data_IF_731464379891
#
_entry.id   IF_731464379891
#
_cell.length_a   1.000
_cell.length_b   1.000
_cell.length_c   1.000
_cell.angle_alpha   90.00
_cell.angle_beta   90.00
_cell.angle_gamma   90.00
#
_symmetry.space_group_name_H-M   'P 1'
#
loop_
_entity.id
_entity.type
_entity.pdbx_description
1 polymer ?
#
# COMPACT_ATOMS: atom_id res chain seq x y z
N UNK A 1 -9.58 -14.12 23.93
CA UNK A 1 -10.60 -13.49 22.76
C UNK A 1 -10.18 -12.32 21.99
N UNK A 2 -9.14 -12.38 21.84
CA UNK A 2 -9.50 -10.94 20.89
C UNK A 2 -8.99 -10.87 19.54
N UNK A 3 -9.76 -11.31 18.57
CA UNK A 3 -9.25 -11.03 17.15
C UNK A 3 -10.88 -11.31 16.56
N UNK A 4 -11.70 -10.11 16.50
CA UNK A 4 -13.08 -9.89 15.80
C UNK A 4 -13.17 -8.66 15.40
N UNK A 5 -13.07 -8.00 16.25
CA UNK A 5 -12.99 -6.55 15.94
C UNK A 5 -12.45 -5.78 15.23
N UNK A 6 -10.99 -6.12 15.00
CA UNK A 6 -10.56 -5.68 13.70
C UNK A 6 -10.73 -5.95 12.45
N UNK A 7 -10.50 -6.85 12.08
CA UNK A 7 -11.31 -7.58 10.76
C UNK A 7 -12.71 -6.87 9.58
N UNK A 8 -13.23 -6.99 11.16
CA UNK A 8 -14.17 -6.27 10.47
C UNK A 8 -14.39 -4.47 9.97
N UNK A 9 -13.18 -3.86 10.77
CA UNK A 9 -12.43 -2.36 11.01
C UNK A 9 -11.95 -2.28 9.16
N UNK A 10 -11.69 -3.21 8.85
CA UNK A 10 -10.76 -2.91 7.08
C UNK A 10 -11.67 -2.90 6.50
N UNK A 11 -12.33 -3.67 6.45
CA UNK A 11 -13.47 -4.45 5.15
C UNK A 11 -14.24 -2.81 5.21
N UNK A 12 -14.51 -2.17 6.33
CA UNK A 12 -15.54 -0.94 6.82
C UNK A 12 -14.67 0.81 6.03
N UNK A 13 -13.60 0.49 6.06
CA UNK A 13 -12.74 1.38 5.49
C UNK A 13 -12.33 0.84 3.72
N UNK A 14 -12.45 -0.15 3.66
CA UNK A 14 -12.20 -0.27 2.12
C UNK A 14 -13.57 -0.02 1.56
N UNK A 15 -14.58 -0.32 2.08
CA UNK A 15 -16.21 -0.23 1.30
C UNK A 15 -16.06 1.46 1.29
N UNK A 16 -15.75 2.27 2.52
CA UNK A 16 -15.44 3.63 2.31
C UNK A 16 -14.61 4.44 1.32
N UNK A 17 -14.27 2.95 0.34
CA UNK A 17 -12.91 4.01 -0.43
C UNK A 17 -11.82 4.26 0.63
N UNK A 18 -11.56 4.37 1.99
CA UNK A 18 -10.47 5.21 2.30
C UNK A 18 -8.83 4.01 2.35
N UNK A 19 -8.55 4.14 1.02
CA UNK A 19 -7.50 3.08 0.71
C UNK A 19 -5.85 4.25 1.27
N UNK A 20 -6.18 5.15 1.15
CA UNK A 20 -4.83 5.49 2.16
C UNK A 20 -4.94 5.19 3.60
N UNK A 21 -5.93 5.31 4.27
CA UNK A 21 -5.66 4.72 5.26
C UNK A 21 -5.46 3.59 5.91
N UNK A 22 -6.31 2.45 4.68
CA UNK A 22 -5.36 0.96 4.53
C UNK A 22 -3.89 1.04 4.42
N UNK A 23 -3.50 1.59 3.20
CA UNK A 23 -2.20 1.76 2.81
C UNK A 23 -1.31 1.86 3.91
N UNK A 24 -1.66 3.34 4.61
CA UNK A 24 -0.97 2.94 5.83
C UNK A 24 -0.39 2.49 6.94
N UNK A 25 -1.48 2.05 7.04
CA UNK A 25 -1.85 0.73 8.33
C UNK A 25 -1.20 -0.22 7.78
N UNK A 26 -1.14 -0.72 6.92
CA UNK A 26 -0.67 -1.39 6.11
C UNK A 26 1.06 -1.94 6.30
N UNK A 27 1.30 -0.37 5.51
CA UNK A 27 2.55 0.19 6.02
C UNK A 27 3.25 -0.26 7.06
N UNK A 28 2.34 0.56 8.04
CA UNK A 28 2.75 0.50 9.70
C UNK A 28 2.82 -0.86 10.26
N UNK A 29 1.97 -1.54 10.31
CA UNK A 29 1.86 -3.35 10.28
C UNK A 29 3.22 -3.59 9.86
N UNK A 30 3.74 -3.66 8.38
CA UNK A 30 4.89 -3.83 7.99
C UNK A 30 6.23 -4.01 8.14
N UNK A 31 6.34 -2.68 8.95
CA UNK A 31 7.50 -2.37 10.07
C UNK A 31 8.08 -2.55 11.16
N UNK A 32 6.75 -2.89 11.46
CA UNK A 32 6.88 -2.93 12.95
C UNK A 32 7.59 -4.34 13.12
N UNK A 33 7.90 -5.21 12.32
CA UNK A 33 8.84 -6.29 11.63
C UNK A 33 7.91 -7.52 13.04
N UNK A 34 7.15 -7.71 13.98
CA UNK A 34 6.93 -8.77 14.45
C UNK A 34 5.74 -9.54 14.24
N UNK A 35 5.82 -11.02 14.22
CA UNK A 35 5.07 -11.85 13.42
C UNK A 35 3.31 -11.78 13.65
N UNK A 36 2.67 -10.76 14.68
CA UNK A 36 1.53 -10.37 14.87
C UNK A 36 1.29 -9.05 13.60
N UNK A 37 2.18 -8.09 13.16
CA UNK A 37 2.06 -7.48 12.85
C UNK A 37 2.55 -7.75 11.29
N UNK A 38 2.95 -8.53 11.02
CA UNK A 38 3.37 -9.02 9.91
C UNK A 38 2.08 -9.50 9.53
N UNK A 39 1.55 -10.40 9.97
CA UNK A 39 -0.07 -10.88 9.37
C UNK A 39 -1.20 -9.95 9.52
N UNK A 40 -1.19 -9.06 10.67
CA UNK A 40 -1.94 -7.92 10.17
C UNK A 40 -1.42 -7.03 8.97
N UNK A 41 -0.37 -6.90 8.38
CA UNK A 41 -0.29 -6.36 6.74
C UNK A 41 -0.72 -7.13 5.86
N UNK A 42 -0.01 -8.58 6.01
CA UNK A 42 -0.92 -9.33 5.01
C UNK A 42 -2.54 -9.71 5.37
N UNK A 43 -3.30 -8.92 5.76
CA UNK A 43 -4.70 -9.01 6.24
C UNK A 43 -5.33 -7.53 5.78
N UNK A 44 -4.81 -6.59 5.65
CA UNK A 44 -4.79 -5.53 5.04
C UNK A 44 -4.54 -5.68 3.87
N UNK A 45 -3.34 -6.00 3.65
CA UNK A 45 -2.95 -6.27 2.01
C UNK A 45 -3.89 -7.21 0.95
N UNK A 46 -4.60 -7.91 1.46
CA UNK A 46 -5.21 -9.14 0.79
C UNK A 46 -6.99 -8.37 0.86
N UNK A 47 -7.41 -7.28 1.31
CA UNK A 47 -8.44 -6.72 1.84
C UNK A 47 -8.10 -5.53 0.70
N UNK A 48 -7.47 -4.79 0.26
CA UNK A 48 -6.33 -3.72 -0.58
C UNK A 48 -7.18 -4.65 -2.06
N UNK A 49 -6.52 -5.47 -2.07
CA UNK A 49 -6.61 -6.35 -3.56
C UNK A 49 -7.46 -6.71 -3.75
N UNK A 50 -8.98 -6.61 -3.39
CA UNK A 50 -10.31 -7.09 -3.50
C UNK A 50 -10.82 -5.65 -4.15
N UNK A 51 -10.37 -4.77 -4.10
CA UNK A 51 -11.16 -3.34 -4.66
C UNK A 51 -9.89 -3.01 -5.65
N UNK A 52 -10.31 -3.24 -7.45
CA UNK A 52 -9.76 -3.04 -8.47
C UNK A 52 -9.35 -1.80 -8.46
N UNK A 53 -10.37 -0.91 -7.58
CA UNK A 53 -10.23 0.98 -7.89
C UNK A 53 -9.49 1.26 -6.99
N UNK A 54 -9.11 0.78 -6.27
CA UNK A 54 -8.16 1.32 -5.38
C UNK A 54 -6.75 1.45 -6.23
N UNK A 55 -6.14 2.74 -5.61
CA UNK A 55 -4.43 3.42 -6.66
C UNK A 55 -3.68 2.20 -6.66
N UNK A 56 -3.27 2.50 -7.92
CA UNK A 56 -2.00 0.85 -8.38
C UNK A 56 -0.87 1.03 -7.29
N UNK A 57 -0.84 2.46 -7.14
CA UNK A 57 0.74 2.39 -5.95
C UNK A 57 0.05 1.57 -4.99
N UNK A 58 -0.69 1.64 -4.13
CA UNK A 58 -1.58 1.03 -3.36
C UNK A 58 -1.49 -0.96 -3.53
N UNK A 59 -2.27 -1.37 -4.58
CA UNK A 59 -2.09 -2.79 -4.99
C UNK A 59 -0.82 -3.19 -5.21
N UNK A 60 0.31 -2.52 -5.71
CA UNK A 60 1.65 -2.90 -5.92
C UNK A 60 2.25 -3.06 -4.31
N UNK A 61 2.11 -1.99 -3.76
CA UNK A 61 2.61 -2.61 -2.54
C UNK A 61 1.90 -3.87 -1.28
N UNK A 62 0.68 -3.65 -1.56
CA UNK A 62 0.15 -4.67 -1.02
C UNK A 62 0.24 -6.47 -1.41
N UNK A 63 0.76 -6.19 -2.87
CA UNK A 63 1.22 -7.43 -3.51
C UNK A 63 2.69 -7.61 -2.88
N UNK A 64 3.70 -6.71 -3.11
CA UNK A 64 5.03 -6.72 -2.16
C UNK A 64 5.03 -7.23 -1.16
N UNK A 65 3.72 -6.59 0.29
CA UNK A 65 3.89 -7.43 1.38
C UNK A 65 3.22 -8.79 1.31
N UNK A 66 2.46 -9.26 0.41
CA UNK A 66 2.20 -10.67 0.54
C UNK A 66 3.44 -11.28 -0.37
N UNK A 67 4.44 -10.89 -0.98
CA UNK A 67 5.61 -11.67 -1.10
C UNK A 67 5.22 -12.53 -2.94
N UNK A 68 3.87 -11.95 -2.97
CA UNK A 68 3.39 -12.65 -4.93
C UNK A 68 3.99 -11.83 -5.60
N UNK A 69 4.80 -11.88 -5.95
CA UNK A 69 5.65 -10.67 -7.49
C UNK A 69 5.64 -11.90 -8.70
N UNK A 70 4.77 -13.20 -8.44
CA UNK A 70 4.08 -13.60 -9.65
C UNK A 70 3.04 -13.43 -10.16
N UNK A 71 2.54 -13.13 -9.05
CA UNK A 71 0.77 -12.88 -9.72
C UNK A 71 0.37 -11.72 -11.05
N UNK A 72 -0.02 -11.93 -12.34
CA UNK A 72 -0.60 -11.15 -13.07
C UNK A 72 -0.89 -9.99 -12.55
N UNK A 73 -0.51 -9.19 -13.45
CA UNK A 73 -0.60 -7.46 -12.81
C UNK A 73 0.49 -7.14 -11.92
N UNK A 74 1.13 -7.99 -11.55
CA UNK A 74 2.40 -7.34 -10.03
C UNK A 74 2.92 -6.30 -10.83
N UNK A 75 3.56 -6.58 -12.04
CA UNK A 75 5.20 -5.87 -12.74
C UNK A 75 4.10 -4.66 -13.44
N UNK A 76 2.78 -4.51 -13.84
CA UNK A 76 1.96 -3.68 -14.27
C UNK A 76 1.73 -2.88 -13.16
N UNK A 77 1.36 -3.30 -11.90
CA UNK A 77 1.23 -2.22 -10.77
C UNK A 77 2.18 -1.94 -10.37
N UNK A 78 3.23 -2.13 -10.70
CA UNK A 78 5.19 -1.48 -9.75
C UNK A 78 5.21 -0.85 -10.49
N UNK A 79 5.06 -0.77 -12.14
CA UNK A 79 5.71 0.40 -13.12
C UNK A 79 4.31 1.34 -13.05
N UNK A 80 3.50 0.80 -13.14
CA UNK A 80 2.39 2.37 -12.80
C UNK A 80 2.76 2.84 -11.38
N UNK A 81 2.76 2.44 -10.27
CA UNK A 81 3.30 3.10 -8.90
C UNK A 81 4.37 3.82 -8.97
N UNK A 82 5.92 3.43 -10.22
CA UNK A 82 6.55 3.98 -10.32
C UNK A 82 6.21 5.23 -11.01
N UNK A 83 6.03 4.95 -12.12
CA UNK A 83 4.85 6.31 -12.83
C UNK A 83 4.23 7.46 -12.09
N UNK A 84 3.44 6.71 -11.17
CA UNK A 84 2.89 7.68 -10.58
C UNK A 84 4.00 8.51 -9.35
N UNK A 85 4.80 7.75 -8.89
CA UNK A 85 6.14 8.81 -8.26
C UNK A 85 6.71 9.56 -9.20
N UNK A 86 6.87 9.46 -10.15
CA UNK A 86 8.07 9.86 -10.88
C UNK A 86 7.15 11.16 -11.59
N UNK A 87 5.80 11.23 -11.83
CA UNK A 87 4.81 11.98 -12.51
C UNK A 87 5.02 13.01 -11.23
N UNK A 88 4.52 12.51 -9.84
CA UNK A 88 4.24 13.66 -9.25
C UNK A 88 5.60 14.22 -8.67
N UNK A 89 6.91 13.81 -8.68
CA UNK A 89 8.26 14.28 -8.64
C UNK A 89 8.66 15.33 -9.66
N UNK A 90 8.16 14.87 -10.72
CA UNK A 90 8.44 15.63 -12.42
C UNK A 90 7.14 16.89 -12.05
N UNK A 91 6.34 16.75 -11.49
CA UNK A 91 5.32 18.06 -11.39
C UNK A 91 5.76 19.05 -10.12
N UNK A 92 6.75 18.75 -9.54
CA UNK A 92 7.40 19.83 -7.94
C UNK A 92 8.31 20.37 -8.92
N UNK A 93 8.53 21.69 -8.48
CA UNK A 93 9.67 22.56 -8.62
C UNK A 93 10.63 22.92 -7.63
N UNK A 94 11.80 23.28 -7.81
CA UNK A 94 12.93 23.91 -7.16
C UNK A 94 12.64 22.94 -5.53
N UNK A 95 12.91 23.17 -4.23
CA UNK A 95 13.40 22.96 -3.26
C UNK A 95 12.14 21.63 -2.64
N UNK A 96 10.74 21.35 -3.29
CA UNK A 96 10.28 20.34 -2.86
C UNK A 96 10.46 18.93 -3.68
N UNK A 97 10.71 19.65 -5.01
CA UNK A 97 11.81 18.33 -6.10
C UNK A 97 12.54 17.27 -5.14
N UNK A 98 13.70 18.72 -5.08
CA UNK A 98 15.22 18.36 -4.18
C UNK A 98 14.66 17.46 -2.92
N UNK A 99 13.70 17.84 -1.97
CA UNK A 99 13.56 17.22 -1.03
C UNK A 99 12.68 16.02 -1.61
N UNK A 100 11.46 15.59 -1.85
CA UNK A 100 11.38 14.61 -2.65
C UNK A 100 12.31 13.55 -3.12
N UNK A 101 13.03 13.77 -4.12
CA UNK A 101 14.24 13.13 -4.96
C UNK A 101 15.34 12.59 -3.37
N UNK A 102 15.54 13.11 -2.40
CA UNK A 102 16.53 12.76 -1.30
C UNK A 102 15.53 11.75 -0.39
N UNK A 103 14.11 11.69 -0.93
CA UNK A 103 13.24 10.34 0.52
C UNK A 103 13.18 8.83 -0.89
N UNK A 104 13.61 9.13 -2.25
CA UNK A 104 13.55 8.30 -2.91
C UNK A 104 15.06 7.69 -3.58
N UNK A 105 15.68 8.12 -2.58
CA UNK A 105 17.72 7.52 -3.46
C UNK A 105 17.67 7.13 -2.13
#
# INVERSE_FOLDING_TARGET
>A
MADLAHDATWDQLAAMRNFEILDRAMCVAYTKGNLVNSTEAGRIAKVLLEYDDAPLAVRARALMILGDGRREGYLECAEEAVQLVDNSVTSLEGEEREQALKFLA
#
